data_IF_031318115926
#
_entry.id   IF_031318115926
#
_cell.length_a   1.000
_cell.length_b   1.000
_cell.length_c   1.000
_cell.angle_alpha   90.00
_cell.angle_beta   90.00
_cell.angle_gamma   90.00
#
_symmetry.space_group_name_H-M   'P 1'
#
loop_
_entity.id
_entity.type
_entity.pdbx_description
1 polymer ?
#
# COMPACT_ATOMS: atom_id res chain seq x y z
N UNK A 1 -14.73 6.71 -12.58
CA UNK A 1 -13.71 5.77 -12.72
C UNK A 1 -12.95 5.03 -13.64
N UNK A 2 -13.79 5.19 -14.61
CA UNK A 2 -13.06 4.68 -16.39
C UNK A 2 -11.78 5.40 -16.70
N UNK A 3 -11.74 6.45 -16.22
CA UNK A 3 -10.44 7.44 -16.93
C UNK A 3 -9.48 6.87 -15.82
N UNK A 4 -9.41 6.73 -14.30
CA UNK A 4 -8.82 6.01 -13.54
C UNK A 4 -8.24 4.53 -13.69
N UNK A 5 -9.30 3.80 -14.10
CA UNK A 5 -8.92 2.03 -14.62
C UNK A 5 -8.03 2.40 -16.08
N UNK A 6 -8.32 3.29 -16.76
CA UNK A 6 -7.22 3.50 -18.23
C UNK A 6 -5.95 4.17 -18.39
N UNK A 7 -5.97 5.26 -17.06
CA UNK A 7 -4.67 5.82 -16.53
C UNK A 7 -3.62 4.27 -15.47
N UNK A 8 -4.11 3.41 -14.99
CA UNK A 8 -3.75 2.26 -14.57
C UNK A 8 -2.90 1.01 -15.94
N UNK A 9 -3.88 1.32 -16.36
CA UNK A 9 -3.55 0.17 -17.75
C UNK A 9 -2.23 0.75 -18.27
N UNK A 10 -1.75 1.85 -18.30
CA UNK A 10 -0.66 2.54 -19.01
C UNK A 10 0.69 2.32 -17.46
N UNK A 11 -0.16 2.72 -16.52
CA UNK A 11 0.95 3.23 -15.06
C UNK A 11 1.63 1.78 -14.95
N UNK A 12 0.63 0.60 -14.41
CA UNK A 12 1.08 -0.68 -14.19
C UNK A 12 2.08 -1.10 -14.64
N UNK A 13 2.18 -1.83 -16.42
CA UNK A 13 3.13 -1.86 -17.47
C UNK A 13 4.50 -1.43 -17.10
N UNK A 14 4.40 0.40 -16.84
CA UNK A 14 5.85 1.33 -17.05
C UNK A 14 5.88 0.96 -15.68
N UNK A 15 5.42 1.33 -14.45
CA UNK A 15 5.74 0.56 -13.21
C UNK A 15 6.78 -0.79 -12.79
N UNK A 16 5.82 -1.52 -13.71
CA UNK A 16 6.51 -2.89 -13.79
C UNK A 16 7.76 -2.77 -14.55
N UNK A 17 8.21 -2.29 -15.74
CA UNK A 17 9.38 -2.28 -15.72
C UNK A 17 10.44 -1.74 -15.24
N UNK A 18 10.06 -0.66 -14.73
CA UNK A 18 11.06 0.02 -14.02
C UNK A 18 11.57 -0.87 -12.31
N UNK A 19 10.40 -1.34 -12.27
CA UNK A 19 11.02 -2.54 -10.85
C UNK A 19 11.62 -3.53 -11.32
N UNK A 20 11.14 -3.98 -12.46
CA UNK A 20 12.48 -5.11 -13.19
C UNK A 20 13.51 -4.85 -13.37
N UNK A 21 13.63 -3.30 -14.14
CA UNK A 21 15.03 -2.65 -14.04
C UNK A 21 16.26 -2.27 -12.87
N UNK A 22 15.09 -2.40 -11.88
CA UNK A 22 15.41 -1.88 -10.57
C UNK A 22 16.63 -3.68 -10.00
N UNK A 23 15.42 -4.35 -10.00
CA UNK A 23 16.01 -5.94 -9.82
C UNK A 23 17.21 -6.31 -10.55
N UNK A 24 17.31 -5.90 -11.62
CA UNK A 24 18.10 -6.02 -12.93
C UNK A 24 19.39 -5.31 -12.47
N UNK A 25 19.11 -4.23 -12.35
CA UNK A 25 20.41 -3.25 -11.73
C UNK A 25 21.10 -4.07 -10.66
N UNK A 26 20.32 -4.48 -9.64
CA UNK A 26 21.00 -4.56 -8.21
C UNK A 26 21.12 -5.61 -8.29
N UNK A 27 21.10 -6.54 -9.37
CA UNK A 27 21.93 -8.14 -9.59
C UNK A 27 23.28 -7.87 -10.50
N UNK A 28 23.11 -7.17 -10.99
CA UNK A 28 24.30 -6.98 -12.27
C UNK A 28 25.26 -6.15 -11.11
N UNK A 29 25.31 -5.45 -10.38
CA UNK A 29 25.81 -4.80 -9.69
C UNK A 29 26.19 -5.50 -7.86
N UNK A 30 25.80 -6.67 -8.00
CA UNK A 30 25.64 -7.58 -6.49
C UNK A 30 25.28 -6.75 -5.51
N UNK A 31 24.36 -5.76 -5.69
CA UNK A 31 23.96 -5.01 -4.31
C UNK A 31 22.26 -4.70 -4.12
N UNK A 32 21.83 -6.09 -4.11
CA UNK A 32 20.36 -6.83 -4.40
C UNK A 32 19.60 -6.31 -3.17
N UNK A 33 18.86 -5.25 -3.66
CA UNK A 33 18.12 -4.35 -2.37
C UNK A 33 16.49 -5.21 -2.19
N UNK A 34 16.09 -5.74 -2.95
CA UNK A 34 14.94 -6.75 -2.79
C UNK A 34 14.79 -8.13 -2.21
N UNK A 35 13.82 -7.96 -1.04
CA UNK A 35 13.51 -9.17 -0.37
C UNK A 35 12.49 -10.19 -1.53
N UNK A 36 12.56 -11.15 -1.75
CA UNK A 36 11.38 -11.83 -2.53
C UNK A 36 10.07 -11.66 -2.16
N UNK A 37 9.76 -12.09 -0.64
CA UNK A 37 8.71 -11.97 -0.23
C UNK A 37 8.05 -10.41 0.24
N UNK A 38 9.13 -10.07 0.95
CA UNK A 38 8.66 -8.73 1.06
C UNK A 38 8.54 -7.90 -0.69
N UNK A 39 8.91 -7.92 -1.59
CA UNK A 39 8.64 -7.67 -2.78
C UNK A 39 6.96 -8.28 -3.05
N UNK A 40 6.82 -9.51 -3.00
CA UNK A 40 5.41 -10.21 -3.23
C UNK A 40 4.43 -9.15 -2.49
N UNK A 41 4.97 -8.65 -1.05
CA UNK A 41 3.96 -8.35 -0.63
C UNK A 41 3.70 -6.79 -0.25
N UNK A 42 4.75 -6.35 -1.24
CA UNK A 42 4.63 -4.89 -1.41
C UNK A 42 3.71 -4.56 -2.59
N UNK A 43 4.18 -5.34 -3.58
CA UNK A 43 2.89 -5.69 -4.62
C UNK A 43 1.70 -6.10 -4.86
N UNK A 44 1.59 -6.93 -3.58
CA UNK A 44 0.23 -7.69 -3.82
C UNK A 44 -0.21 -6.24 -2.77
N UNK A 45 0.29 -5.38 -2.05
CA UNK A 45 -0.67 -4.01 -1.12
C UNK A 45 -1.01 -3.09 -2.21
N UNK A 46 -0.19 -3.07 -3.69
CA UNK A 46 -0.80 -2.34 -4.68
C UNK A 46 -1.83 -3.07 -5.18
N UNK A 47 -1.70 -4.29 -5.68
CA UNK A 47 -3.12 -4.79 -6.12
C UNK A 47 -4.41 -4.61 -5.29
N UNK A 48 -4.28 -4.56 -3.99
CA UNK A 48 -5.39 -5.00 -3.00
C UNK A 48 -6.26 -2.89 -3.41
N UNK A 49 -4.97 -2.43 -3.00
CA UNK A 49 -5.30 -1.09 -2.74
C UNK A 49 -6.04 -0.40 -4.10
N UNK A 50 -5.45 -0.78 -5.29
CA UNK A 50 -6.41 -0.72 -6.38
C UNK A 50 -7.03 -1.42 -6.59
N UNK A 51 -7.81 -2.82 -6.61
CA UNK A 51 -8.93 -3.51 -6.18
C UNK A 51 -10.30 -2.22 -5.12
N UNK A 52 -9.43 -1.98 -4.34
CA UNK A 52 -10.45 -1.39 -3.31
C UNK A 52 -11.26 0.02 -4.28
N UNK A 53 -10.22 0.43 -4.40
CA UNK A 53 -10.35 1.94 -4.97
C UNK A 53 -11.20 1.77 -6.56
N UNK A 54 -10.80 0.83 -7.15
CA UNK A 54 -11.53 0.38 -8.86
C UNK A 54 -13.06 0.13 -8.33
N UNK A 55 -12.98 -0.49 -7.10
CA UNK A 55 -15.20 -0.91 -6.82
C UNK A 55 -15.49 0.40 -5.98
N UNK A 56 -14.55 0.75 -6.08
CA UNK A 56 -15.23 2.49 -5.46
C UNK A 56 -15.34 2.21 -4.04
N UNK A 57 -15.15 1.43 -3.25
CA UNK A 57 -15.13 0.86 -2.01
C UNK A 57 -14.91 2.03 -0.45
N UNK A 58 -14.30 3.36 -0.87
CA UNK A 58 -14.74 4.51 -0.22
C UNK A 58 -15.96 5.38 -0.22
N UNK A 59 -15.70 5.66 0.92
CA UNK A 59 -17.28 6.40 1.41
C UNK A 59 -16.09 8.30 1.68
N UNK A 60 -16.69 8.83 0.55
CA UNK A 60 -15.86 10.10 0.70
C UNK A 60 -16.83 10.97 0.97
N UNK A 61 -15.97 12.11 2.52
CA UNK A 61 -17.16 12.81 3.39
C UNK A 61 -17.26 13.73 2.51
N UNK A 62 -16.78 14.58 1.71
CA UNK A 62 -17.50 16.10 0.90
C UNK A 62 -16.26 15.72 -0.40
N UNK A 63 -16.81 15.65 -1.61
CA UNK A 63 -16.38 15.79 -2.38
C UNK A 63 -15.64 16.89 -3.14
N UNK A 64 -14.62 16.97 -3.94
CA UNK A 64 -14.31 18.21 -4.59
C UNK A 64 -14.96 19.01 -5.62
N UNK A 65 -16.07 18.40 -6.51
CA UNK A 65 -16.93 18.95 -7.03
C UNK A 65 -18.40 19.90 -6.63
N UNK A 66 -18.59 18.92 -4.96
CA UNK A 66 -19.40 19.63 -4.03
C UNK A 66 -18.98 21.04 -3.01
N UNK A 67 -17.98 21.07 -3.19
CA UNK A 67 -16.92 21.91 -2.41
C UNK A 67 -16.97 23.03 -3.44
N UNK A 68 -16.36 22.95 -4.69
CA UNK A 68 -16.29 24.02 -5.93
C UNK A 68 -17.98 24.57 -5.79
N UNK A 69 -18.95 23.66 -6.33
CA UNK A 69 -20.56 23.90 -6.61
C UNK A 69 -21.20 25.18 -5.28
N UNK A 70 -20.45 24.47 -3.67
CA UNK A 70 -20.82 25.63 -2.77
C UNK A 70 -20.38 26.50 -2.11
N UNK A 71 -18.79 26.99 -2.46
CA UNK A 71 -17.55 27.76 -1.89
C UNK A 71 -17.30 28.24 -2.73
N UNK A 72 -17.19 28.30 -4.01
CA UNK A 72 -16.76 28.71 -4.94
C UNK A 72 -17.04 30.41 -4.91
N UNK A 73 -15.65 31.33 -4.70
CA UNK A 73 -16.34 33.38 -4.88
C UNK A 73 -16.24 33.36 -6.37
N UNK A 74 -15.56 32.71 -7.47
CA UNK A 74 -15.04 33.46 -8.36
C UNK A 74 -14.84 32.35 -8.97
N UNK A 75 -15.08 32.45 -10.35
CA UNK A 75 -15.07 30.83 -11.47
C UNK A 75 -13.80 31.20 -12.50
N UNK A 76 -12.67 30.31 -11.93
CA UNK A 76 -11.67 30.43 -12.90
C UNK A 76 -11.69 29.47 -14.14
N UNK A 77 -10.82 30.01 -15.37
CA UNK A 77 -10.88 29.47 -16.79
C UNK A 77 -9.86 28.63 -16.41
N UNK A 78 -9.53 27.47 -16.94
CA UNK A 78 -8.27 26.06 -17.09
C UNK A 78 -6.94 26.96 -18.03
N UNK A 79 -6.54 27.67 -17.47
CA UNK A 79 -5.73 28.32 -18.10
C UNK A 79 -4.17 27.60 -17.69
N UNK A 80 -3.30 27.28 -18.17
CA UNK A 80 -1.79 26.86 -17.57
C UNK A 80 -1.55 27.49 -16.40
N UNK A 81 -1.60 28.88 -15.98
CA UNK A 81 -1.51 29.87 -14.30
C UNK A 81 -2.57 28.77 -13.71
N UNK A 82 -3.70 28.53 -14.34
CA UNK A 82 -4.35 27.41 -13.60
C UNK A 82 -3.84 26.16 -12.73
N UNK A 83 -3.70 25.67 -13.65
CA UNK A 83 -2.78 24.53 -13.69
C UNK A 83 -1.33 24.14 -12.86
N UNK A 84 -0.29 25.08 -13.07
CA UNK A 84 0.63 25.50 -12.29
C UNK A 84 0.13 25.52 -10.85
N UNK A 85 -1.09 26.94 -10.54
CA UNK A 85 -1.41 26.55 -9.07
C UNK A 85 -1.66 25.75 -8.23
N UNK A 86 -2.78 24.98 -9.28
CA UNK A 86 -3.21 23.67 -8.66
C UNK A 86 -2.47 22.66 -8.78
N UNK A 87 -1.52 22.66 -9.15
CA UNK A 87 -0.73 21.61 -8.35
C UNK A 87 0.19 21.97 -7.26
N UNK A 88 0.45 23.35 -7.04
CA UNK A 88 1.36 23.79 -6.07
C UNK A 88 0.63 23.76 -4.97
N UNK A 89 -0.78 23.89 -5.00
CA UNK A 89 -1.84 23.82 -4.10
C UNK A 89 -2.02 22.41 -3.61
N UNK A 90 -1.99 21.45 -4.54
CA UNK A 90 -1.91 20.05 -4.35
C UNK A 90 -1.07 19.22 -3.35
N UNK A 91 0.23 19.63 -4.30
CA UNK A 91 0.96 18.98 -3.41
C UNK A 91 1.62 20.32 -1.75
N UNK A 92 1.14 20.73 -1.72
CA UNK A 92 0.71 21.62 0.03
C UNK A 92 -0.45 20.64 0.68
N UNK A 93 -1.53 20.39 -0.13
CA UNK A 93 -2.11 20.22 0.82
C UNK A 93 -1.60 18.45 1.19
N UNK A 94 -0.96 17.95 0.16
CA UNK A 94 -0.41 16.47 -0.05
C UNK A 94 0.54 16.69 1.26
N UNK A 95 1.61 18.10 1.52
CA UNK A 95 2.31 18.19 2.40
C UNK A 95 1.49 17.85 3.93
N UNK A 96 0.62 18.56 4.07
CA UNK A 96 -0.01 18.34 5.48
C UNK A 96 -0.90 17.43 5.48
N UNK A 97 -1.67 16.40 4.94
CA UNK A 97 -2.27 15.19 4.78
C UNK A 97 -1.29 14.11 5.44
N UNK A 98 0.17 14.64 4.64
CA UNK A 98 1.31 13.55 4.99
C UNK A 98 2.00 13.82 6.13
N UNK A 99 2.35 15.09 6.95
CA UNK A 99 2.51 15.36 8.33
C UNK A 99 1.15 14.92 8.87
N UNK A 100 0.05 15.17 8.97
CA UNK A 100 -1.34 14.52 9.63
C UNK A 100 -0.90 13.14 9.62
N UNK A 101 -0.78 11.96 8.92
CA UNK A 101 -0.43 10.73 8.49
C UNK A 101 0.43 10.65 9.82
N UNK A 102 1.63 11.28 9.60
CA UNK A 102 2.77 10.56 10.71
C UNK A 102 2.30 11.10 12.28
N UNK A 103 1.77 12.21 12.16
CA UNK A 103 1.54 12.99 13.85
C UNK A 103 0.24 12.56 14.69
N UNK A 104 -0.34 11.60 14.04
CA UNK A 104 -1.68 11.63 14.33
C UNK A 104 -2.42 9.75 13.89
N UNK A 105 -2.78 9.56 15.45
CA UNK A 105 -2.94 8.08 15.32
C UNK A 105 -4.08 7.32 14.23
N UNK A 106 -5.14 8.15 13.88
CA UNK A 106 -6.51 7.60 13.07
C UNK A 106 -6.03 7.75 11.50
N UNK A 107 -4.60 9.28 11.37
CA UNK A 107 -4.54 9.37 10.15
C UNK A 107 -3.38 8.20 9.46
N UNK A 108 -2.59 8.24 10.61
CA UNK A 108 -1.18 7.20 10.53
C UNK A 108 -1.96 5.53 10.05
N UNK A 109 -2.91 5.19 10.48
CA UNK A 109 -3.67 3.99 10.15
C UNK A 109 -3.58 3.88 9.01
N UNK A 110 -3.72 4.97 8.24
CA UNK A 110 -3.95 5.12 6.57
C UNK A 110 -2.54 5.12 5.70
N UNK A 111 -1.78 5.43 6.27
CA UNK A 111 -0.77 5.06 5.87
C UNK A 111 0.78 4.81 6.02
N UNK A 112 0.67 3.85 7.48
CA UNK A 112 1.47 3.09 7.90
C UNK A 112 2.32 2.00 7.34
N UNK A 113 0.89 0.95 6.24
CA UNK A 113 1.18 -0.02 5.50
C UNK A 113 2.80 0.73 4.53
N UNK A 114 3.17 1.83 4.20
CA UNK A 114 3.75 2.71 3.14
C UNK A 114 4.72 2.01 4.00
N UNK A 115 4.85 2.14 5.16
CA UNK A 115 6.07 2.21 5.88
C UNK A 115 6.79 1.04 6.45
N UNK A 116 6.12 -0.08 6.03
CA UNK A 116 5.77 -1.28 6.68
C UNK A 116 6.92 -2.22 6.08
N UNK A 117 7.60 -1.82 4.97
CA UNK A 117 8.72 -3.00 4.65
C UNK A 117 9.81 -2.79 5.34
N UNK A 118 10.52 -3.84 5.11
CA UNK A 118 12.07 -3.22 6.13
C UNK A 118 12.75 -3.37 5.32
N UNK A 119 12.73 -3.36 4.18
CA UNK A 119 13.41 -2.97 2.73
C UNK A 119 12.91 -1.70 2.03
N UNK A 120 13.51 -1.39 1.56
CA UNK A 120 13.48 0.16 0.34
C UNK A 120 13.51 0.19 -1.30
N UNK A 121 13.07 -0.28 -1.78
CA UNK A 121 13.18 -0.73 -3.30
C UNK A 121 11.81 0.28 -4.14
N UNK A 122 11.59 0.06 -4.91
CA UNK A 122 10.73 0.46 -5.78
C UNK A 122 9.22 -0.36 -6.03
N UNK A 123 9.75 -1.29 -5.07
CA UNK A 123 8.08 -2.21 -5.16
C UNK A 123 7.48 -1.43 -3.59
N UNK A 124 8.24 -0.74 -2.33
CA UNK A 124 7.36 -0.24 -1.58
C UNK A 124 7.11 0.66 -1.67
N UNK A 125 6.84 1.88 -2.80
CA UNK A 125 5.95 2.62 -3.68
C UNK A 125 4.81 2.30 -3.96
N UNK A 126 4.44 1.20 -3.51
CA UNK A 126 3.39 0.18 -4.39
C UNK A 126 2.40 -0.21 -3.05
N UNK A 127 3.34 -0.19 -1.85
CA UNK A 127 2.90 -0.48 -0.54
C UNK A 127 1.26 0.97 -0.34
N UNK A 128 0.19 0.67 -0.64
CA UNK A 128 -1.12 1.20 -0.59
C UNK A 128 -1.92 1.06 0.18
N UNK A 129 -2.33 2.15 0.98
CA UNK A 129 -3.85 1.46 2.00
C UNK A 129 -5.03 1.39 1.90
N UNK A 130 -5.93 -0.39 2.22
CA UNK A 130 -7.23 -0.16 1.89
C UNK A 130 -7.78 0.17 3.11
N UNK A 131 -6.77 0.66 4.37
CA UNK A 131 -7.83 0.98 5.48
C UNK A 131 -8.12 2.51 5.16
N UNK A 132 -8.03 3.38 4.41
CA UNK A 132 -8.44 4.76 3.66
C UNK A 132 -9.64 4.96 3.10
N UNK A 133 -10.92 3.94 4.21
CA UNK A 133 -12.37 3.85 4.08
C UNK A 133 -12.81 5.29 3.86
N UNK A 134 -12.21 6.21 4.62
CA UNK A 134 -13.15 7.26 4.93
C UNK A 134 -12.30 8.62 4.03
N UNK A 135 -12.76 9.09 2.88
CA UNK A 135 -12.14 10.50 1.72
C UNK A 135 -12.62 11.18 2.43
N UNK A 136 -11.29 11.89 2.75
CA UNK A 136 -11.23 13.57 3.49
C UNK A 136 -10.48 14.30 2.96
N UNK A 137 -9.17 13.78 1.94
CA UNK A 137 -8.57 14.83 1.13
C UNK A 137 -9.28 16.21 0.42
N UNK A 138 -10.44 15.91 -0.27
CA UNK A 138 -11.00 17.25 -0.45
C UNK A 138 -11.00 18.10 0.54
N UNK A 139 -11.47 18.68 1.64
CA UNK A 139 -10.96 19.60 2.96
C UNK A 139 -10.16 19.87 2.64
N UNK A 140 -8.89 19.60 2.67
CA UNK A 140 -7.47 20.27 2.21
C UNK A 140 -7.53 20.93 1.12
N UNK A 141 -8.09 20.61 0.06
CA UNK A 141 -8.17 21.51 -0.85
C UNK A 141 -9.71 22.50 -0.74
N UNK A 142 -10.02 23.32 0.59
CA UNK A 142 -10.96 24.18 0.78
C UNK A 142 -10.70 25.28 0.05
N UNK A 143 -9.17 25.86 0.15
CA UNK A 143 -8.62 27.12 -0.64
C UNK A 143 -8.73 26.90 -1.88
N UNK A 144 -8.62 26.26 -3.08
CA UNK A 144 -8.84 25.87 -3.87
C UNK A 144 -10.31 25.93 -4.41
N UNK A 145 -11.35 25.43 -4.00
CA UNK A 145 -12.11 25.39 -3.97
C UNK A 145 -13.12 26.89 -3.69
N UNK A 146 -12.64 27.36 -3.09
CA UNK A 146 -12.88 29.23 -2.87
C UNK A 146 -12.38 29.81 -4.01
N UNK A 147 -11.44 29.38 -4.55
CA UNK A 147 -10.94 30.01 -5.81
C UNK A 147 -11.03 29.77 -7.04
N UNK A 148 -12.59 28.56 -7.31
CA UNK A 148 -13.35 28.65 -8.27
C UNK A 148 -12.36 27.26 -9.37
N UNK A 149 -11.71 26.84 -8.26
CA UNK A 149 -10.25 25.65 -9.20
C UNK A 149 -11.33 24.71 -10.16
N UNK A 150 -11.11 24.76 -11.14
CA UNK A 150 -12.53 23.76 -12.05
C UNK A 150 -11.99 21.52 -11.69
N UNK A 151 -12.91 21.54 -11.67
CA UNK A 151 -12.68 19.87 -10.75
C UNK A 151 -12.07 19.25 -11.97
N UNK A 152 -12.20 19.08 -13.65
CA UNK A 152 -11.39 18.33 -14.55
C UNK A 152 -9.59 18.72 -14.42
N UNK A 153 -9.71 20.06 -13.43
CA UNK A 153 -7.86 19.90 -12.83
C UNK A 153 -7.32 19.05 -11.85
N UNK A 154 -8.21 19.01 -11.15
CA UNK A 154 -7.75 18.63 -9.26
C UNK A 154 -7.76 16.72 -9.93
N UNK A 155 -8.82 16.31 -10.85
CA UNK A 155 -9.36 15.02 -11.08
C UNK A 155 -8.22 14.55 -12.01
N UNK A 156 -7.33 15.35 -12.92
CA UNK A 156 -6.08 14.90 -13.94
C UNK A 156 -5.06 15.37 -13.12
N UNK A 157 -4.45 16.37 -12.02
CA UNK A 157 -3.48 16.14 -10.91
C UNK A 157 -3.29 15.66 -10.25
N UNK A 158 -4.66 14.71 -9.56
CA UNK A 158 -4.33 13.91 -8.21
C UNK A 158 -3.60 12.60 -8.87
N UNK A 159 -3.82 11.43 -9.79
CA UNK A 159 -2.95 10.33 -10.83
C UNK A 159 -1.54 11.06 -10.46
N UNK A 160 -0.97 12.31 -11.16
CA UNK A 160 0.44 12.74 -11.51
C UNK A 160 0.78 13.02 -9.88
N UNK A 161 0.07 13.33 -8.87
CA UNK A 161 0.72 13.78 -7.86
C UNK A 161 1.29 12.08 -7.20
N UNK A 162 0.33 11.39 -7.51
CA UNK A 162 0.43 9.73 -6.61
C UNK A 162 1.51 9.04 -7.43
N UNK A 163 1.43 9.52 -9.28
CA UNK A 163 2.21 8.39 -9.48
C UNK A 163 3.96 9.20 -9.48
N UNK A 164 3.77 10.32 -9.69
CA UNK A 164 5.77 11.43 -9.57
C UNK A 164 5.93 10.94 -8.25
N UNK A 165 5.39 10.30 -7.38
CA UNK A 165 6.49 9.96 -5.73
C UNK A 165 7.43 8.33 -6.45
N UNK A 166 6.76 7.64 -7.27
CA UNK A 166 7.30 6.19 -7.49
C UNK A 166 8.91 6.29 -7.34
N UNK A 167 9.46 6.58 -8.17
CA UNK A 167 10.84 6.86 -8.67
C UNK A 167 11.95 6.93 -7.64
N UNK A 168 11.50 7.78 -6.61
CA UNK A 168 12.26 8.26 -5.48
C UNK A 168 12.63 6.90 -4.29
N UNK A 169 11.77 5.88 -4.29
CA UNK A 169 11.76 4.46 -3.49
C UNK A 169 12.74 3.47 -3.81
N UNK A 170 14.23 3.94 -4.13
CA UNK A 170 15.27 3.83 -4.08
C UNK A 170 16.39 3.66 -3.44
N UNK A 171 17.41 2.87 -2.98
CA UNK A 171 18.89 3.09 -2.42
C UNK A 171 19.91 3.32 -3.41
N UNK A 172 19.52 2.98 -4.74
CA UNK A 172 20.29 2.59 -5.99
C UNK A 172 20.93 4.45 -5.99
N UNK A 173 20.21 5.42 -6.04
CA UNK A 173 20.35 7.07 -6.06
C UNK A 173 21.21 7.63 -5.03
N UNK A 174 22.22 8.40 -4.92
CA UNK A 174 22.76 9.02 -3.98
C UNK A 174 21.89 10.24 -3.91
N UNK A 175 22.56 11.12 -3.35
CA UNK A 175 22.02 13.07 -2.92
C UNK A 175 22.26 13.10 -4.51
N UNK A 176 21.35 13.84 -5.01
CA UNK A 176 21.24 14.66 -6.45
C UNK A 176 21.98 16.69 -6.65
N UNK A 177 22.14 16.50 -4.99
CA UNK A 177 22.71 18.07 -4.94
C UNK A 177 22.06 19.42 -4.85
N UNK A 178 22.08 20.40 -5.78
CA UNK A 178 21.27 21.28 -5.37
C UNK A 178 19.24 20.75 -6.36
N UNK A 179 19.52 19.69 -6.78
CA UNK A 179 17.70 19.41 -6.81
C UNK A 179 17.24 18.81 -5.59
N UNK A 180 17.72 18.56 -4.23
CA UNK A 180 17.10 18.19 -3.00
C UNK A 180 16.88 19.79 -2.45
N UNK A 181 16.77 21.10 -3.41
CA UNK A 181 16.72 21.75 -2.32
C UNK A 181 14.79 22.63 -3.06
N UNK A 182 14.46 21.60 -4.45
CA UNK A 182 13.55 22.22 -5.11
C UNK A 182 12.13 20.48 -5.18
N UNK A 183 12.62 19.35 -5.53
CA UNK A 183 12.09 18.39 -5.68
C UNK A 183 12.44 17.40 -4.41
N UNK A 184 11.76 16.39 -3.91
CA UNK A 184 11.58 15.28 -3.06
C UNK A 184 12.61 14.53 -4.34
N UNK A 185 13.66 13.94 -3.44
CA UNK A 185 14.79 12.99 -4.16
C UNK A 185 15.10 11.85 -3.46
N UNK A 186 15.82 10.57 -3.95
CA UNK A 186 15.64 9.29 -3.28
C UNK A 186 16.41 9.26 -1.95
N UNK A 187 17.50 10.17 -1.61
CA UNK A 187 17.77 10.01 -0.58
C UNK A 187 16.88 10.68 0.89
N UNK A 188 16.16 11.78 0.42
CA UNK A 188 15.37 12.80 1.41
C UNK A 188 14.00 11.56 1.90
N UNK A 189 14.00 10.24 0.53
CA UNK A 189 12.65 9.94 0.77
C UNK A 189 13.28 8.27 1.74
N UNK A 190 14.78 7.86 1.57
CA UNK A 190 15.23 7.04 2.53
C UNK A 190 15.09 7.48 3.84
N UNK A 191 15.22 8.52 4.32
CA UNK A 191 15.04 9.41 5.52
C UNK A 191 13.77 9.41 5.82
N UNK A 192 12.70 10.02 5.11
CA UNK A 192 11.56 9.85 5.23
C UNK A 192 11.19 8.14 5.74
N UNK A 193 11.40 7.10 4.81
CA UNK A 193 11.28 5.78 5.49
C UNK A 193 11.85 5.35 6.89
N UNK A 194 12.94 5.72 7.30
CA UNK A 194 13.45 5.63 8.22
C UNK A 194 12.84 5.53 9.78
N UNK A 195 13.21 4.60 10.55
CA UNK A 195 13.08 4.38 11.81
C UNK A 195 14.18 4.82 12.76
N UNK A 196 14.90 5.55 12.46
CA UNK A 196 16.27 6.04 13.20
C UNK A 196 15.70 6.86 14.00
N UNK A 197 16.13 7.72 15.20
CA UNK A 197 15.61 8.64 15.88
C UNK A 197 15.66 10.03 15.20
N UNK A 198 17.13 9.92 14.76
CA UNK A 198 17.24 11.13 13.89
C UNK A 198 16.37 11.49 12.90
N UNK A 199 15.58 10.24 11.83
CA UNK A 199 14.96 10.26 10.77
C UNK A 199 13.54 10.39 10.68
N UNK A 200 13.02 9.86 12.24
CA UNK A 200 11.46 9.62 12.31
C UNK A 200 10.48 11.33 12.34
N UNK A 201 9.72 11.22 11.64
CA UNK A 201 8.72 11.81 11.53
C UNK A 201 9.42 13.25 10.35
N UNK A 202 10.51 13.23 9.25
CA UNK A 202 11.02 13.96 8.61
C UNK A 202 10.91 13.47 7.17
N UNK A 203 10.99 14.60 5.99
CA UNK A 203 11.28 14.71 5.22
C UNK A 203 9.47 14.43 4.27
N UNK A 204 8.46 14.91 4.49
CA UNK A 204 7.22 15.00 4.47
C UNK A 204 6.76 15.48 3.11
N UNK A 205 7.53 16.13 2.25
CA UNK A 205 7.10 17.27 0.85
C UNK A 205 6.59 15.43 0.61
N UNK A 206 5.66 15.98 -0.73
CA UNK A 206 5.67 14.91 -1.72
C UNK A 206 6.40 14.42 -3.05
N UNK A 207 6.78 16.05 -4.17
CA UNK A 207 7.12 16.38 -5.19
C UNK A 207 7.73 17.14 -4.72
N UNK A 208 7.52 18.58 -4.35
CA UNK A 208 8.32 19.69 -3.40
C UNK A 208 8.95 19.24 -2.16
N UNK A 209 10.15 19.28 -2.04
CA UNK A 209 10.80 19.42 -0.15
C UNK A 209 10.74 20.96 0.14
N UNK A 210 10.61 21.92 -0.78
CA UNK A 210 10.08 23.26 -0.22
C UNK A 210 9.49 23.41 1.08
N UNK A 211 8.48 22.83 1.43
CA UNK A 211 7.65 22.83 2.58
C UNK A 211 8.02 22.27 3.36
N UNK A 212 9.38 21.20 3.51
CA UNK A 212 9.99 20.61 4.87
C UNK A 212 10.61 21.60 5.37
N UNK A 213 11.39 22.24 4.14
CA UNK A 213 12.20 23.86 4.77
C UNK A 213 11.70 24.73 5.51
N UNK A 214 10.33 25.21 5.06
CA UNK A 214 9.54 26.00 6.09
C UNK A 214 8.91 25.53 6.76
N UNK A 215 8.39 24.60 7.03
CA UNK A 215 7.75 23.96 8.44
C UNK A 215 8.52 23.22 9.22
N UNK A 216 10.12 22.84 8.84
CA UNK A 216 10.87 22.46 9.92
C UNK A 216 11.17 21.11 10.11
N UNK A 217 10.44 20.61 9.07
CA UNK A 217 10.51 18.82 8.66
C UNK A 217 11.86 18.34 7.84
N UNK A 218 12.28 19.13 7.48
CA UNK A 218 13.57 19.03 6.46
C UNK A 218 14.85 18.14 7.22
N UNK A 219 15.31 16.89 7.00
CA UNK A 219 16.27 16.02 7.76
C UNK A 219 17.52 15.65 6.38
N UNK A 220 18.47 15.97 6.49
CA UNK A 220 19.35 14.86 5.69
C UNK A 220 20.10 14.13 5.76
N UNK A 221 19.90 12.78 4.54
CA UNK A 221 20.45 11.93 4.76
C UNK A 221 21.98 12.13 5.43
N UNK A 222 22.70 11.64 6.54
CA UNK A 222 23.64 11.84 6.75
C UNK A 222 24.53 10.09 6.84
N UNK A 223 26.08 10.59 6.42
CA UNK A 223 26.45 9.67 5.46
C UNK A 223 27.06 8.35 7.51
N UNK A 224 27.12 8.94 8.15
CA UNK A 224 27.31 8.52 9.56
C UNK A 224 26.07 7.82 10.61
N UNK A 225 25.01 8.07 9.43
CA UNK A 225 24.07 7.16 10.43
C UNK A 225 23.09 6.67 8.95
N UNK A 226 23.13 5.27 9.07
CA UNK A 226 22.60 4.73 8.02
C UNK A 226 21.01 4.67 8.22
N UNK A 227 20.30 4.63 6.94
CA UNK A 227 18.51 4.61 7.38
C UNK A 227 18.45 2.95 7.05
N UNK A 228 17.56 2.85 8.65
CA UNK A 228 17.02 1.32 8.45
C UNK A 228 15.65 1.61 8.67
N UNK A 229 14.91 0.64 7.78
CA UNK A 229 13.49 0.87 6.98
C UNK A 229 13.02 0.16 8.30
N UNK A 230 11.44 0.21 8.27
CA UNK A 230 10.32 -0.59 8.97
C UNK A 230 9.23 0.14 9.71
N UNK A 231 8.85 -0.35 10.49
CA UNK A 231 7.81 0.50 11.56
C UNK A 231 8.94 0.00 12.61
N UNK A 232 8.63 0.91 13.95
CA UNK A 232 8.89 0.85 15.33
C UNK A 232 8.41 -0.75 15.72
N UNK A 233 7.18 -0.69 15.64
CA UNK A 233 6.25 -2.15 15.95
C UNK A 233 5.85 -2.94 14.95
N UNK A 234 6.93 -3.53 14.29
CA UNK A 234 6.82 -4.71 13.22
C UNK A 234 5.75 -5.08 12.52
N UNK A 235 5.02 -5.22 11.32
CA UNK A 235 4.14 -5.78 11.05
C UNK A 235 4.17 -7.29 11.07
N UNK A 236 5.37 -8.29 11.05
CA UNK A 236 5.96 -9.33 11.69
C UNK A 236 4.52 -10.15 10.64
N UNK A 237 4.52 -9.98 9.62
CA UNK A 237 3.47 -10.83 8.51
C UNK A 237 3.77 -9.95 7.26
N UNK A 238 3.68 -11.12 6.22
CA UNK A 238 3.78 -10.41 4.54
C UNK A 238 2.08 -10.35 4.15
N UNK A 239 1.15 -10.42 5.00
CA UNK A 239 -0.12 -10.02 4.56
C UNK A 239 -0.56 -8.62 4.55
N UNK A 240 -0.59 -8.29 3.54
CA UNK A 240 -1.23 -6.43 3.26
C UNK A 240 -2.40 -6.19 4.16
N UNK A 241 -3.29 -7.28 3.91
CA UNK A 241 -4.11 -7.25 4.40
C UNK A 241 -4.46 -7.01 5.84
N UNK A 242 -3.72 -7.99 6.61
CA UNK A 242 -4.01 -7.53 7.84
C UNK A 242 -2.57 -6.26 8.48
N UNK A 243 -1.36 -6.34 7.53
CA UNK A 243 -1.13 -5.14 7.84
C UNK A 243 -1.57 -3.62 7.94
N UNK A 244 -2.47 -3.90 7.31
CA UNK A 244 -3.48 -2.55 7.35
C UNK A 244 -4.41 -2.20 8.18
N UNK A 245 -4.51 -3.12 8.90
CA UNK A 245 -5.52 -3.35 10.03
C UNK A 245 -5.10 -3.52 11.36
N UNK A 246 -3.62 -3.77 12.00
CA UNK A 246 -2.61 -3.97 13.08
C UNK A 246 -2.96 -2.49 14.02
N UNK A 247 -2.37 -1.54 12.96
CA UNK A 247 -2.58 -0.20 13.74
C UNK A 247 -4.29 0.02 14.59
N UNK A 248 -4.63 0.10 13.53
CA UNK A 248 -6.72 0.72 14.12
C UNK A 248 -6.89 -0.26 15.14
N UNK A 249 -6.60 -1.48 14.80
CA UNK A 249 -6.59 -2.75 15.92
C UNK A 249 -6.12 -2.83 17.33
N UNK A 250 -5.25 -2.17 17.80
CA UNK A 250 -4.06 -1.99 18.32
C UNK A 250 -4.76 -0.76 19.01
N UNK A 251 -4.92 0.69 18.92
CA UNK A 251 -5.70 1.55 19.19
C UNK A 251 -7.05 0.79 19.66
N UNK A 252 -7.95 0.55 19.11
CA UNK A 252 -9.40 0.19 19.75
C UNK A 252 -8.93 -0.46 20.59
N UNK A 253 -7.95 -1.70 20.70
CA UNK A 253 -7.87 -2.69 21.90
C UNK A 253 -7.30 -1.44 23.08
N UNK A 254 -6.21 -0.82 23.14
CA UNK A 254 -5.86 0.70 24.42
C UNK A 254 -7.35 1.03 24.51
N UNK A 255 -7.76 2.10 23.38
CA UNK A 255 -8.97 2.38 24.19
C UNK A 255 -10.05 1.75 24.61
N UNK A 256 -10.22 0.55 24.29
CA UNK A 256 -11.00 -0.26 25.31
C UNK A 256 -10.46 -0.86 26.69
N UNK A 257 -9.78 -0.77 26.49
CA UNK A 257 -9.01 -1.12 27.89
C UNK A 257 -8.69 -0.21 28.54
N UNK A 258 -8.38 0.74 28.64
CA UNK A 258 -8.26 2.14 29.12
C UNK A 258 -9.05 2.37 30.68
N UNK A 259 -8.80 2.87 31.29
CA UNK A 259 -10.31 2.98 32.63
C UNK A 259 -10.25 4.27 32.65
N UNK A 260 -10.07 5.25 31.80
CA UNK A 260 -10.12 6.72 31.51
C UNK A 260 -10.98 6.95 30.75
N UNK A 261 -12.25 7.32 30.86
CA UNK A 261 -13.18 7.28 29.58
C UNK A 261 -13.01 8.42 28.44
N UNK A 262 -11.99 9.18 29.00
CA UNK A 262 -11.42 10.44 28.12
C UNK A 262 -10.21 9.97 27.36
N UNK A 263 -9.63 9.09 27.49
CA UNK A 263 -8.51 7.81 26.77
C UNK A 263 -9.15 7.13 26.02
N UNK A 264 -10.61 7.34 26.01
CA UNK A 264 -11.28 5.86 24.77
C UNK A 264 -11.59 6.95 23.73
N UNK A 265 -11.59 8.33 24.13
CA UNK A 265 -11.68 8.95 22.78
C UNK A 265 -10.57 9.78 22.08
N UNK A 266 -9.84 10.13 23.28
CA UNK A 266 -8.86 10.75 22.48
C UNK A 266 -7.29 10.45 22.36
N UNK A 267 -7.35 8.89 22.35
CA UNK A 267 -6.45 8.17 21.79
C UNK A 267 -6.51 8.47 20.42
N UNK A 268 -7.67 8.08 19.52
CA UNK A 268 -7.63 8.06 18.15
C UNK A 268 -6.89 9.92 18.04
N UNK A 269 -7.20 10.67 18.18
CA UNK A 269 -6.51 12.06 17.93
C UNK A 269 -5.09 12.51 18.42
N UNK A 270 -4.69 11.39 19.53
CA UNK A 270 -3.22 11.28 20.07
C UNK A 270 -2.17 11.57 18.87
N UNK A 271 -0.88 11.76 19.43
CA UNK A 271 0.29 11.73 18.30
C UNK A 271 0.49 10.34 18.22
N UNK A 272 1.05 9.69 17.37
CA UNK A 272 1.67 8.44 17.32
C UNK A 272 2.87 7.75 18.02
N UNK A 273 2.07 6.61 18.48
CA UNK A 273 2.63 5.75 19.63
C UNK A 273 1.85 6.48 20.97
N UNK A 274 1.55 7.02 21.10
CA UNK A 274 0.56 7.47 22.38
C UNK A 274 -0.21 6.62 22.81
N UNK A 275 0.04 6.48 24.38
CA UNK A 275 -1.16 5.39 24.63
C UNK A 275 -1.23 5.92 26.07
N UNK A 276 -3.00 5.61 26.68
CA UNK A 276 -3.11 5.69 27.66
C UNK A 276 -1.93 5.26 28.44
N UNK A 277 -1.52 5.65 29.89
CA UNK A 277 -0.78 5.26 30.86
C UNK A 277 -1.15 3.51 31.68
N UNK A 278 -2.05 3.66 32.13
CA UNK A 278 -2.70 2.12 32.84
C UNK A 278 -2.70 1.41 31.37
N UNK A 279 -3.19 1.50 30.47
CA UNK A 279 -2.69 0.66 29.37
C UNK A 279 -1.12 0.17 29.52
N UNK A 280 -0.43 0.81 28.88
CA UNK A 280 0.79 0.87 28.78
C UNK A 280 1.53 0.14 30.41
N UNK A 281 1.10 0.10 31.13
CA UNK A 281 1.49 -0.43 32.25
C UNK A 281 0.75 -1.87 32.18
N UNK A 282 -0.28 -2.36 32.43
CA UNK A 282 -0.89 -3.19 32.33
C UNK A 282 -0.79 -4.06 30.74
N UNK A 283 -0.50 -3.73 29.62
CA UNK A 283 -0.21 -4.14 28.32
C UNK A 283 0.65 -3.46 27.82
N UNK A 284 2.10 -3.27 27.42
CA UNK A 284 3.09 -3.26 27.19
C UNK A 284 3.09 -3.98 26.01
N UNK A 285 3.70 -3.28 25.44
CA UNK A 285 3.72 -3.41 23.72
C UNK A 285 5.33 -3.41 23.14
N UNK A 286 6.47 -4.28 22.45
CA UNK A 286 7.16 -4.40 22.18
C UNK A 286 7.65 -2.98 20.99
N UNK A 287 8.52 -1.94 21.20
CA UNK A 287 9.28 -1.63 20.31
C UNK A 287 10.56 -1.48 20.30
N UNK A 288 11.19 -1.35 18.24
CA UNK A 288 12.21 -1.55 18.41
C UNK A 288 12.79 -0.49 19.10
N UNK A 289 14.29 -0.68 19.91
CA UNK A 289 15.14 0.26 20.59
C UNK A 289 16.62 0.37 19.80
N UNK A 290 16.62 -0.76 19.63
CA UNK A 290 18.17 -1.11 18.50
C UNK A 290 17.81 -0.97 17.52
N UNK A 291 17.90 -0.24 16.30
CA UNK A 291 17.39 0.08 14.81
C UNK A 291 18.15 -0.80 14.25
N UNK A 292 19.29 -1.12 14.53
CA UNK A 292 20.64 -1.53 13.54
C UNK A 292 20.99 -3.10 14.38
N UNK A 293 20.30 -3.65 15.24
CA UNK A 293 20.21 -4.86 15.37
C UNK A 293 18.75 -5.45 15.90
N UNK A 294 17.88 -5.05 14.87
CA UNK A 294 16.72 -5.97 14.70
C UNK A 294 16.79 -6.90 14.23
N UNK A 295 15.67 -8.22 14.33
CA UNK A 295 15.83 -9.28 13.42
C UNK A 295 14.26 -8.56 12.26
N UNK A 296 14.81 -8.50 10.93
CA UNK A 296 13.82 -8.13 10.00
C UNK A 296 13.04 -9.87 10.25
N UNK A 297 11.62 -9.14 10.07
CA UNK A 297 10.77 -10.36 9.95
C UNK A 297 11.22 -11.32 8.39
N UNK A 298 11.40 -12.58 8.38
CA UNK A 298 11.36 -13.64 8.04
C UNK A 298 10.53 -14.75 7.92
N UNK A 299 10.16 -15.65 7.11
CA UNK A 299 9.68 -16.91 7.09
C UNK A 299 10.62 -17.98 6.38
N UNK A 300 10.59 -18.91 6.56
CA UNK A 300 11.05 -20.03 5.95
C UNK A 300 10.81 -20.21 4.34
N UNK A 301 11.34 -20.04 3.06
CA UNK A 301 10.69 -19.85 2.15
C UNK A 301 11.60 -20.49 0.85
N UNK A 302 10.77 -22.05 0.32
CA UNK A 302 12.13 -22.36 -0.11
C UNK A 302 11.90 -21.67 -1.57
N UNK A 303 12.46 -22.53 -2.71
CA UNK A 303 12.69 -21.21 -4.11
C UNK A 303 11.30 -21.96 -4.91
N UNK A 304 10.45 -23.30 -4.50
CA UNK A 304 9.31 -23.92 -5.09
C UNK A 304 8.50 -22.67 -4.37
N UNK A 305 8.61 -22.35 -2.79
CA UNK A 305 7.18 -21.58 -2.68
C UNK A 305 7.37 -20.11 -3.03
N UNK A 306 8.69 -19.45 -2.87
CA UNK A 306 8.66 -18.13 -3.59
C UNK A 306 8.51 -18.23 -5.16
N UNK A 307 8.99 -19.20 -5.83
CA UNK A 307 8.16 -19.22 -7.17
C UNK A 307 6.76 -19.41 -7.62
N UNK A 308 6.26 -20.33 -6.32
CA UNK A 308 4.43 -20.47 -6.20
C UNK A 308 3.97 -18.77 -5.81
N UNK A 309 4.48 -18.25 -5.02
CA UNK A 309 3.59 -17.06 -4.58
C UNK A 309 3.83 -15.91 -5.73
N UNK A 310 5.09 -16.21 -6.42
CA UNK A 310 5.10 -14.94 -7.52
C UNK A 310 4.78 -15.55 -8.84
N UNK A 311 4.03 -16.69 -8.81
CA UNK A 311 2.97 -17.40 -10.03
C UNK A 311 1.49 -16.97 -9.36
N UNK A 312 1.42 -16.84 -8.22
CA UNK A 312 -0.30 -16.11 -7.61
C UNK A 312 -0.20 -15.03 -7.70
N UNK A 313 0.89 -13.73 -7.68
CA UNK A 313 0.47 -12.65 -7.67
C UNK A 313 0.73 -12.15 -8.96
N UNK A 314 1.25 -13.30 -9.99
CA UNK A 314 1.55 -12.96 -11.71
C UNK A 314 0.09 -13.02 -12.41
N UNK A 315 -0.49 -13.91 -11.53
CA UNK A 315 -1.79 -14.41 -12.20
C UNK A 315 -2.82 -13.34 -11.69
N UNK A 316 -2.54 -12.95 -10.15
CA UNK A 316 -3.41 -11.76 -9.34
C UNK A 316 -3.22 -10.56 -10.56
N UNK A 317 -2.73 -10.32 -10.91
CA UNK A 317 -1.85 -9.30 -11.53
C UNK A 317 -2.92 -9.13 -13.21
N UNK A 318 -2.89 -10.71 -13.41
CA UNK A 318 -3.51 -10.85 -15.13
C UNK A 318 -5.16 -11.03 -14.88
N UNK A 319 -5.64 -10.76 -13.97
CA UNK A 319 -6.93 -10.87 -13.71
C UNK A 319 -7.30 -9.50 -13.62
N UNK A 320 -6.71 -8.98 -12.92
CA UNK A 320 -6.48 -7.12 -12.76
C UNK A 320 -6.82 -6.59 -13.89
N UNK A 321 -5.91 -6.84 -14.57
CA UNK A 321 -6.16 -6.39 -15.86
C UNK A 321 -7.03 -6.15 -16.75
N UNK A 322 -7.35 -7.47 -16.71
CA UNK A 322 -8.69 -8.24 -17.38
C UNK A 322 -10.13 -8.07 -16.98
N UNK A 323 -9.65 -7.97 -15.74
CA UNK A 323 -10.76 -6.69 -15.12
C UNK A 323 -11.42 -5.27 -15.14
N UNK A 324 -9.98 -4.92 -15.45
CA UNK A 324 -10.17 -3.38 -16.02
C UNK A 324 -10.35 -2.80 -17.56
N UNK A 325 -9.75 -4.32 -18.25
CA UNK A 325 -9.85 -4.40 -19.68
C UNK A 325 -11.88 -4.52 -19.86
N UNK A 326 -11.98 -5.10 -19.08
CA UNK A 326 -13.61 -5.17 -19.28
C UNK A 326 -14.34 -4.57 -18.21
N UNK A 327 -14.44 -3.99 -17.47
CA UNK A 327 -14.68 -3.28 -16.47
C UNK A 327 -16.14 -2.32 -16.89
N UNK A 328 -16.52 -2.11 -17.59
CA UNK A 328 -17.81 -1.89 -18.12
C UNK A 328 -19.05 -2.76 -18.34
N UNK A 329 -18.24 -4.36 -19.19
CA UNK A 329 -19.14 -5.25 -19.38
C UNK A 329 -19.19 -6.41 -18.17
N UNK A 330 -18.61 -6.27 -17.14
CA UNK A 330 -18.34 -7.22 -15.95
C UNK A 330 -19.85 -6.62 -15.36
N UNK A 331 -20.40 -5.37 -15.46
CA UNK A 331 -21.12 -4.68 -14.31
C UNK A 331 -21.16 -4.85 -12.57
N UNK A 332 -21.35 -3.99 -12.08
CA UNK A 332 -20.92 -3.74 -10.36
C UNK A 332 -21.32 -5.10 -9.62
N UNK A 333 -22.28 -6.22 -9.79
CA UNK A 333 -22.47 -7.06 -9.12
C UNK A 333 -21.35 -8.56 -9.61
N UNK A 334 -21.00 -7.81 -10.80
CA UNK A 334 -19.83 -9.19 -11.34
C UNK A 334 -18.49 -8.27 -11.07
N UNK A 335 -18.20 -6.93 -10.84
CA UNK A 335 -16.95 -6.32 -10.40
C UNK A 335 -16.74 -6.58 -8.69
N UNK A 336 -17.77 -6.19 -8.11
CA UNK A 336 -17.54 -6.84 -6.71
C UNK A 336 -17.48 -8.24 -6.49
N UNK A 337 -18.05 -9.44 -6.91
CA UNK A 337 -17.64 -10.75 -6.70
C UNK A 337 -16.09 -11.18 -7.21
N UNK A 338 -15.76 -10.59 -8.77
CA UNK A 338 -14.31 -10.81 -9.14
C UNK A 338 -13.24 -10.35 -8.00
N UNK A 339 -13.34 -8.71 -7.71
CA UNK A 339 -12.29 -8.29 -6.77
C UNK A 339 -12.45 -9.06 -5.23
N UNK A 340 -13.63 -9.46 -5.01
CA UNK A 340 -13.62 -10.54 -3.91
C UNK A 340 -12.76 -11.67 -4.07
N UNK A 341 -12.61 -12.33 -5.19
CA UNK A 341 -12.21 -13.32 -4.96
C UNK A 341 -10.38 -13.46 -5.14
N UNK A 342 -10.23 -12.18 -5.77
CA UNK A 342 -8.58 -11.89 -6.30
C UNK A 342 -8.32 -11.22 -4.53
N UNK A 343 -9.04 -10.78 -3.85
CA UNK A 343 -8.55 -10.18 -2.23
C UNK A 343 -8.56 -11.28 -1.53
N UNK A 344 -9.72 -12.49 -1.79
CA UNK A 344 -9.13 -14.29 -1.07
C UNK A 344 -8.05 -14.39 -1.88
N UNK A 345 -7.80 -14.40 -2.80
CA UNK A 345 -6.31 -14.38 -3.20
C UNK A 345 -5.16 -13.93 -2.79
N UNK A 346 -4.85 -12.72 -2.57
CA UNK A 346 -4.45 -12.13 -2.00
C UNK A 346 -4.07 -12.34 -0.59
N UNK A 347 -5.08 -12.62 0.25
CA UNK A 347 -5.02 -12.94 2.03
C UNK A 347 -4.47 -14.12 1.87
N UNK A 348 -5.08 -15.24 1.37
CA UNK A 348 -4.44 -16.98 0.97
C UNK A 348 -2.84 -16.71 0.92
N UNK A 349 -2.68 -16.64 -0.21
CA UNK A 349 -1.02 -16.90 -0.95
C UNK A 349 -0.08 -16.35 0.33
N UNK A 350 -0.62 -15.13 0.61
CA UNK A 350 0.24 -14.39 1.51
C UNK A 350 0.19 -14.47 2.34
N UNK A 351 -0.86 -15.57 3.37
CA UNK A 351 -1.17 -15.72 4.27
C UNK A 351 -0.06 -17.55 4.42
N UNK A 352 -0.07 -18.29 2.99
CA UNK A 352 0.79 -19.32 3.19
C UNK A 352 2.20 -18.94 3.07
N UNK A 353 2.79 -17.70 2.94
CA UNK A 353 3.86 -17.20 3.00
C UNK A 353 4.19 -16.91 3.67
N UNK A 354 3.55 -16.64 5.12
CA UNK A 354 3.72 -16.36 6.38
C UNK A 354 3.94 -18.25 7.17
N UNK A 355 3.28 -18.95 6.27
CA UNK A 355 3.87 -20.20 7.19
C UNK A 355 2.37 -20.76 8.14
N UNK A 356 1.37 -19.96 7.68
CA UNK A 356 -0.17 -20.35 8.85
C UNK A 356 -0.54 -20.92 8.38
N UNK A 357 -0.81 -22.26 9.07
CA UNK A 357 -1.70 -23.55 8.87
C UNK A 357 -3.08 -23.46 8.44
N UNK A 358 -3.67 -22.36 8.60
CA UNK A 358 -4.84 -22.01 7.88
C UNK A 358 -5.07 -21.31 6.70
N UNK A 359 -3.77 -21.29 6.49
CA UNK A 359 -3.75 -21.09 4.99
C UNK A 359 -4.39 -21.70 3.81
N UNK A 360 -4.16 -23.30 3.96
CA UNK A 360 -4.87 -23.94 3.11
C UNK A 360 -6.53 -24.00 3.34
N UNK A 361 -7.04 -23.94 4.54
CA UNK A 361 -8.69 -23.57 4.08
C UNK A 361 -9.05 -22.41 3.23
N UNK A 362 -7.90 -21.25 3.83
CA UNK A 362 -8.45 -20.16 2.78
C UNK A 362 -8.38 -20.88 1.14
N UNK A 363 -7.07 -21.29 0.67
CA UNK A 363 -6.57 -21.65 -0.43
C UNK A 363 -7.51 -22.61 -0.65
N UNK A 364 -8.11 -23.79 -0.28
CA UNK A 364 -9.08 -24.89 -0.30
C UNK A 364 -10.67 -23.99 -0.98
N UNK A 365 -11.04 -22.74 -0.41
CA UNK A 365 -12.54 -22.54 0.06
C UNK A 365 -12.49 -21.73 -1.48
N UNK A 366 -11.48 -20.61 -1.39
CA UNK A 366 -11.24 -20.19 -2.64
C UNK A 366 -11.32 -20.78 -4.20
N UNK A 367 -10.63 -21.73 -3.85
CA UNK A 367 -10.24 -22.58 -5.14
C UNK A 367 -11.45 -23.07 -5.63
N UNK A 368 -11.97 -24.13 -4.67
CA UNK A 368 -13.87 -24.56 -4.54
C UNK A 368 -14.69 -23.69 -4.90
N UNK A 369 -14.72 -22.37 -4.11
CA UNK A 369 -15.80 -21.78 -4.72
C UNK A 369 -15.87 -21.28 -6.22
N UNK A 370 -14.12 -21.32 -6.68
CA UNK A 370 -13.97 -20.35 -8.03
C UNK A 370 -14.25 -21.48 -9.25
N UNK A 371 -13.74 -22.65 -8.76
CA UNK A 371 -14.41 -23.97 -10.02
C UNK A 371 -15.94 -23.97 -9.99
N UNK A 372 -16.90 -23.97 -8.12
CA UNK A 372 -18.47 -23.77 -8.68
C UNK A 372 -18.93 -23.11 -9.17
N UNK A 373 -18.49 -21.17 -9.23
CA UNK A 373 -18.54 -20.41 -10.27
C UNK A 373 -18.30 -20.61 -11.67
N UNK A 374 -17.15 -21.28 -12.00
CA UNK A 374 -16.96 -21.46 -13.60
C UNK A 374 -18.19 -22.55 -13.75
N UNK A 375 -18.56 -23.39 -12.89
CA UNK A 375 -19.72 -24.40 -13.06
C UNK A 375 -20.72 -23.99 -13.32
N UNK A 376 -21.27 -23.12 -12.92
CA UNK A 376 -22.48 -22.40 -12.49
C UNK A 376 -22.78 -21.46 -13.86
N UNK A 377 -21.55 -20.25 -14.43
CA UNK A 377 -21.56 -19.67 -15.16
C UNK A 377 -20.91 -20.19 -16.08
N UNK A 378 -20.66 -21.17 -16.48
CA UNK A 378 -20.04 -21.27 -17.35
C UNK A 378 -18.65 -21.11 -18.43
N UNK A 379 -18.21 -19.64 -17.72
CA UNK A 379 -16.71 -18.63 -18.07
C UNK A 379 -16.33 -18.19 -16.76
N UNK A 380 -15.61 -17.70 -17.17
CA UNK A 380 -14.96 -16.56 -16.14
C UNK A 380 -15.22 -15.28 -16.97
N UNK A 381 -16.35 -14.53 -16.27
CA UNK A 381 -16.63 -12.84 -17.05
C UNK A 381 -16.30 -12.52 -18.02
N UNK A 382 -17.07 -13.56 -18.93
CA UNK A 382 -16.26 -13.26 -20.73
C UNK A 382 -14.97 -13.30 -21.27
N UNK A 383 -13.89 -14.34 -20.16
CA UNK A 383 -13.01 -14.45 -20.97
C UNK A 383 -12.71 -15.70 -22.38
N UNK A 384 -14.13 -16.25 -22.03
CA UNK A 384 -14.20 -17.40 -23.47
C UNK A 384 -14.33 -16.89 -24.37
N UNK A 385 -15.10 -15.34 -24.63
CA UNK A 385 -15.03 -14.76 -26.00
C UNK A 385 -13.07 -14.02 -26.37
N UNK A 386 -12.79 -14.06 -25.51
CA UNK A 386 -11.24 -13.43 -25.89
C UNK A 386 -10.15 -14.71 -25.82
N UNK A 387 -10.03 -15.51 -25.00
CA UNK A 387 -9.44 -16.61 -24.93
C UNK A 387 -9.81 -18.04 -25.19
N UNK A 388 -10.59 -18.77 -26.62
CA UNK A 388 -10.79 -20.09 -26.55
C UNK A 388 -9.96 -20.87 -25.66
N UNK A 389 -10.55 -21.11 -24.37
CA UNK A 389 -10.52 -22.02 -23.13
C UNK A 389 -9.87 -21.72 -22.62
N UNK A 390 -10.28 -20.03 -22.41
CA UNK A 390 -9.80 -18.99 -20.81
C UNK A 390 -10.69 -19.63 -19.70
N UNK A 391 -11.46 -20.09 -20.09
CA UNK A 391 -12.79 -20.93 -18.59
C UNK A 391 -11.84 -22.02 -18.29
N UNK A 392 -11.17 -22.86 -18.46
CA UNK A 392 -10.25 -24.29 -18.01
C UNK A 392 -9.04 -23.38 -17.75
N UNK A 393 -8.88 -22.64 -18.11
CA UNK A 393 -6.75 -22.42 -17.62
C UNK A 393 -7.21 -21.49 -16.63
N UNK A 394 -8.19 -21.13 -16.02
CA UNK A 394 -8.85 -20.35 -14.48
C UNK A 394 -9.11 -21.80 -13.79
N UNK A 395 -10.21 -23.03 -14.27
CA UNK A 395 -9.71 -24.01 -13.55
C UNK A 395 -8.66 -24.43 -12.86
N UNK A 396 -8.13 -24.88 -13.82
CA UNK A 396 -6.37 -25.28 -13.64
C UNK A 396 -5.82 -24.09 -12.72
N UNK A 397 -6.09 -23.34 -12.42
CA UNK A 397 -5.68 -21.72 -11.86
C UNK A 397 -6.12 -22.36 -10.59
N UNK A 398 -7.53 -22.50 -10.43
CA UNK A 398 -8.10 -22.65 -9.24
C UNK A 398 -7.91 -24.18 -8.49
N UNK A 399 -7.45 -25.43 -9.02
CA UNK A 399 -6.94 -26.43 -8.78
C UNK A 399 -5.10 -26.14 -8.09
N UNK A 400 -4.73 -25.36 -9.12
CA UNK A 400 -3.53 -25.23 -8.75
C UNK A 400 -2.85 -24.24 -7.58
N UNK A 401 -4.41 -23.61 -7.03
CA UNK A 401 -4.20 -22.79 -5.71
C UNK A 401 -4.59 -23.98 -4.48
N UNK A 402 -5.26 -24.87 -4.50
CA UNK A 402 -5.89 -25.47 -3.58
C UNK A 402 -4.99 -26.91 -3.39
N UNK A 403 -3.85 -27.36 -4.74
CA UNK A 403 -2.97 -28.01 -4.86
C UNK A 403 -1.63 -27.10 -3.75
N UNK A 404 -1.36 -26.23 -4.03
CA UNK A 404 -0.03 -25.44 -3.57
C UNK A 404 -0.58 -25.22 -2.12
N UNK A 405 -1.32 -24.87 -1.88
CA UNK A 405 -1.90 -24.76 -0.19
C UNK A 405 -1.55 -25.64 0.04
N UNK A 406 -2.11 -27.07 -0.04
CA UNK A 406 -2.05 -28.35 0.35
C UNK A 406 -0.53 -28.41 0.69
N UNK A 407 0.08 -28.40 -0.36
CA UNK A 407 1.43 -29.23 -0.48
C UNK A 407 2.65 -27.77 0.12
N UNK A 408 2.18 -26.72 0.49
CA UNK A 408 3.23 -25.60 1.39
C UNK A 408 2.77 -25.79 2.47
N UNK A 409 2.03 -26.13 3.03
CA UNK A 409 1.00 -26.04 4.38
C UNK A 409 2.09 -27.61 4.77
N UNK A 410 1.36 -28.72 4.39
CA UNK A 410 1.58 -29.72 5.19
C UNK A 410 2.85 -31.13 4.04
N UNK A 411 3.34 -30.61 2.76
CA UNK A 411 4.09 -31.76 2.38
C UNK A 411 5.70 -30.76 2.83
N UNK A 412 5.73 -29.82 2.08
CA UNK A 412 7.27 -28.97 1.91
C UNK A 412 6.92 -28.07 3.57
N UNK A 413 7.04 -28.44 4.57
CA UNK A 413 7.02 -28.04 5.79
C UNK A 413 8.18 -28.84 6.56
N UNK A 414 9.18 -28.18 6.38
CA UNK A 414 10.26 -29.01 7.31
C UNK A 414 9.99 -29.08 8.62
N UNK A 415 10.63 -30.32 9.13
CA UNK A 415 10.24 -30.93 10.47
C UNK A 415 10.88 -30.04 11.93
N UNK A 416 11.97 -29.37 11.35
CA UNK A 416 12.88 -28.05 12.20
C UNK A 416 12.42 -27.21 12.74
N UNK A 417 11.15 -26.39 12.09
CA UNK A 417 10.62 -25.36 12.41
C UNK A 417 9.32 -24.84 13.07
N UNK A 418 8.73 -26.22 13.70
CA UNK A 418 7.78 -26.65 14.41
C UNK A 418 8.32 -25.50 15.98
N UNK A 419 9.55 -25.96 16.68
CA UNK A 419 10.37 -25.25 17.64
C UNK A 419 10.17 -23.58 17.62
N UNK A 420 10.55 -23.13 16.00
CA UNK A 420 10.63 -21.03 16.15
C UNK A 420 9.29 -20.48 16.12
N UNK A 421 8.23 -21.58 15.96
CA UNK A 421 6.82 -20.46 15.81
C UNK A 421 6.36 -20.96 17.00
N UNK A 422 6.67 -21.40 18.24
CA UNK A 422 6.40 -21.41 19.72
C UNK A 422 7.07 -20.74 20.71
N UNK A 423 8.26 -19.82 20.09
CA UNK A 423 8.92 -19.22 21.05
C UNK A 423 8.40 -17.76 20.48
#
# INVERSE_FOLDING_TARGET
>A
METYANALLYAIPFFTVLLLAEILYGHFVKDQKHNVLDTISSLSSGLTNIIKDSLGLAVILVSYPYLVDKLAVVEIRSTWITWLLAFIVMDFAGYWNHRLSHHVNVFWNQHVIHHSSEEFNLACALRQSISNVIGYFPILLIPAALLGVPNQVIAILAPIHLFAQFWYHTQHIGKLGWLEYIIVTPSQHRVHHAINPEYIDKNLGQILCIWDRWFGTFQEEMDEVPPQYGVLKPAATWNPILINFQHIWRIMKDSWRTKDPWDKFRIWFMPTGWRPEDVKVAHPIPVIKDVYNFNKYQTPASLNLKGYAIYQMIVTLALLLFMFFNYSEIGVRGLLLYGFFMFLGIYGYTTLMDRKPYAFWIELSRGGAGLALLVLTGDWFGLESYLPFGTWLIGVYFLSTIIGGYYFTYVEREPDQVQALQA
#
